data_IF_840624657804
#
_entry.id   IF_840624657804
#
_cell.length_a   1.000
_cell.length_b   1.000
_cell.length_c   1.000
_cell.angle_alpha   90.00
_cell.angle_beta   90.00
_cell.angle_gamma   90.00
#
_symmetry.space_group_name_H-M   'P 1'
#
loop_
_entity.id
_entity.type
_entity.pdbx_description
1 polymer ?
#
# COMPACT_ATOMS: atom_id res chain seq x y z
N UNK A 1 15.10 7.50 -0.81
CA UNK A 1 14.75 6.25 -1.47
C UNK A 1 14.27 5.51 0.28
N UNK A 2 13.68 4.43 0.11
CA UNK A 2 13.31 3.78 1.12
C UNK A 2 13.16 2.66 1.47
N UNK A 3 12.78 1.73 0.15
CA UNK A 3 13.25 0.34 0.00
C UNK A 3 14.14 0.77 -1.70
N UNK A 4 13.69 -0.75 -2.88
CA UNK A 4 14.33 -0.39 -4.02
C UNK A 4 13.38 0.64 -4.74
N UNK A 5 11.90 0.59 -4.76
CA UNK A 5 11.09 1.32 -6.07
C UNK A 5 10.38 2.86 -4.77
N UNK A 6 10.38 2.46 -3.51
CA UNK A 6 9.51 3.29 -2.51
C UNK A 6 10.77 4.70 -2.18
N UNK A 7 9.80 5.37 -2.22
CA UNK A 7 10.53 6.78 -1.79
C UNK A 7 9.26 7.87 -1.03
N UNK A 8 10.31 8.71 -0.71
CA UNK A 8 9.39 10.28 -0.14
C UNK A 8 9.82 11.48 -1.21
N UNK A 9 9.09 12.68 -1.22
CA UNK A 9 8.94 13.26 -2.22
C UNK A 9 7.98 14.22 -1.84
N UNK A 10 8.39 15.42 -2.05
CA UNK A 10 7.38 16.92 -2.05
C UNK A 10 6.97 16.72 -3.06
N UNK A 11 5.11 16.41 -2.89
CA UNK A 11 4.73 16.51 -4.62
C UNK A 11 3.60 17.99 -5.01
N UNK A 12 3.70 17.88 -5.87
CA UNK A 12 3.02 19.20 -6.39
C UNK A 12 1.59 18.98 -7.20
N UNK A 13 0.85 19.90 -7.14
CA UNK A 13 -0.50 19.98 -7.99
C UNK A 13 -0.58 21.16 -8.97
N UNK A 14 -0.41 20.72 -10.04
CA UNK A 14 -0.09 21.62 -11.43
C UNK A 14 -1.75 22.03 -11.84
N UNK A 15 -1.81 22.99 -11.75
CA UNK A 15 -3.57 23.46 -12.80
C UNK A 15 -3.11 24.11 -13.93
N UNK A 16 -3.22 23.13 -15.41
CA UNK A 16 -2.90 23.51 -16.33
C UNK A 16 -4.00 24.19 -17.07
N UNK A 17 -4.82 24.81 -16.11
CA UNK A 17 -6.27 26.08 -16.62
C UNK A 17 -5.70 27.32 -16.62
N UNK A 18 -4.77 27.59 -15.15
CA UNK A 18 -4.08 28.91 -14.55
C UNK A 18 -2.82 28.78 -14.07
N UNK A 19 -2.44 27.99 -14.83
CA UNK A 19 -0.95 28.13 -15.01
C UNK A 19 -0.46 27.90 -13.42
N UNK A 20 -1.18 27.71 -12.43
CA UNK A 20 -0.31 27.87 -11.13
C UNK A 20 -0.03 26.02 -10.43
N UNK A 21 1.08 25.81 -9.74
CA UNK A 21 1.63 25.19 -9.17
C UNK A 21 1.19 25.28 -7.39
N UNK A 22 0.77 24.30 -6.70
CA UNK A 22 0.95 24.24 -5.50
C UNK A 22 1.49 23.09 -4.73
N UNK A 23 2.22 23.18 -3.40
CA UNK A 23 2.50 21.79 -2.53
C UNK A 23 1.39 20.86 -2.24
N UNK A 24 1.21 20.05 -2.73
CA UNK A 24 0.06 18.78 -2.45
C UNK A 24 -0.19 18.65 -1.22
N UNK A 25 0.94 19.02 -0.16
CA UNK A 25 0.67 19.22 1.65
C UNK A 25 2.33 19.62 1.76
N UNK A 26 1.67 20.95 2.79
CA UNK A 26 2.74 21.38 3.48
C UNK A 26 3.35 20.75 4.84
N UNK A 27 3.14 19.36 4.86
CA UNK A 27 3.14 18.77 6.30
C UNK A 27 3.92 17.90 6.38
N UNK A 28 4.85 17.80 5.35
CA UNK A 28 5.91 16.97 5.55
C UNK A 28 5.81 16.19 3.73
N UNK A 29 7.04 15.33 3.46
CA UNK A 29 6.78 14.40 2.13
C UNK A 29 6.16 13.59 2.24
N UNK A 30 5.78 13.14 0.98
CA UNK A 30 4.79 12.27 0.55
C UNK A 30 5.00 11.10 0.18
N UNK A 31 3.92 9.25 0.15
CA UNK A 31 4.63 8.34 -1.01
C UNK A 31 3.17 8.47 -1.51
N UNK A 32 3.29 7.69 -2.69
CA UNK A 32 2.42 7.18 -3.79
C UNK A 32 0.95 8.25 -3.84
N UNK A 33 0.98 9.43 -4.16
CA UNK A 33 -0.03 9.98 -4.35
C UNK A 33 -0.78 9.29 -5.48
N UNK A 34 -2.54 9.46 -5.13
CA UNK A 34 -2.87 8.89 -6.60
C UNK A 34 -4.38 9.96 -6.34
N UNK A 35 -4.74 10.31 -7.84
CA UNK A 35 -6.16 11.12 -8.07
C UNK A 35 -7.32 10.54 -7.62
N UNK A 36 -8.18 10.55 -7.26
CA UNK A 36 -9.38 9.90 -7.60
C UNK A 36 -10.35 9.81 -8.85
N UNK A 37 -10.96 9.32 -9.44
CA UNK A 37 -11.15 8.87 -10.71
C UNK A 37 -12.03 10.35 -11.29
N UNK A 38 -12.86 10.79 -10.41
CA UNK A 38 -13.52 12.37 -10.75
C UNK A 38 -12.34 13.28 -10.56
N UNK A 39 -11.24 13.05 -10.35
CA UNK A 39 -10.11 14.19 -10.07
C UNK A 39 -10.21 15.82 -9.01
N UNK A 40 -11.24 15.51 -8.02
CA UNK A 40 -11.21 15.96 -7.15
C UNK A 40 -10.74 15.45 -5.72
N UNK A 41 -9.98 15.05 -5.91
CA UNK A 41 -9.58 14.40 -4.25
C UNK A 41 -7.83 13.82 -4.66
N UNK A 42 -7.14 13.50 -3.60
CA UNK A 42 -5.91 13.47 -4.32
C UNK A 42 -5.75 12.50 -2.42
N UNK A 43 -5.19 11.00 -2.67
CA UNK A 43 -5.21 10.45 -1.63
C UNK A 43 -3.30 9.80 -1.27
N UNK A 44 -2.54 9.82 -0.56
CA UNK A 44 -1.35 9.98 -0.55
C UNK A 44 -0.56 9.24 0.93
N UNK A 45 0.32 8.52 1.14
CA UNK A 45 0.93 8.31 2.43
C UNK A 45 1.51 8.45 3.03
N UNK A 46 1.85 8.97 4.27
CA UNK A 46 2.75 9.92 5.38
C UNK A 46 2.58 9.43 6.47
N UNK A 47 4.14 8.87 6.69
CA UNK A 47 4.59 8.04 8.45
C UNK A 47 3.40 7.17 8.53
N UNK A 48 3.44 6.24 7.63
CA UNK A 48 2.76 4.71 7.22
C UNK A 48 1.30 5.35 8.02
N UNK A 49 0.94 6.29 7.42
CA UNK A 49 -0.99 6.45 7.41
C UNK A 49 -1.30 7.27 6.03
N UNK A 50 -2.52 6.90 5.59
CA UNK A 50 -3.49 7.49 4.63
C UNK A 50 -3.47 8.83 4.94
N UNK A 51 -3.50 10.00 3.68
CA UNK A 51 -4.13 11.04 4.15
C UNK A 51 -5.06 11.49 2.68
N UNK A 52 -5.94 12.34 3.32
CA UNK A 52 -6.90 12.72 1.48
C UNK A 52 -6.80 14.00 1.81
N UNK A 53 -6.50 14.78 0.54
CA UNK A 53 -6.70 16.20 0.09
C UNK A 53 -7.99 16.40 -0.96
N UNK A 54 -8.65 17.11 -0.35
CA UNK A 54 -10.14 17.42 -1.20
C UNK A 54 -9.43 18.97 -2.05
N UNK A 55 -9.51 18.90 -3.13
CA UNK A 55 -9.33 20.05 -4.12
C UNK A 55 -10.06 21.52 -4.55
N UNK A 56 -11.65 20.75 -4.00
CA UNK A 56 -12.96 21.93 -4.22
C UNK A 56 -12.53 22.41 -2.84
N UNK A 57 -11.99 22.19 -1.84
CA UNK A 57 -12.57 22.69 -0.54
C UNK A 57 -10.80 23.42 0.08
N UNK A 58 -10.45 24.26 -0.82
CA UNK A 58 -9.15 24.73 -0.76
C UNK A 58 -7.97 23.71 0.03
N UNK A 59 -7.47 22.68 -0.84
CA UNK A 59 -7.27 21.70 -0.41
C UNK A 59 -6.67 20.89 0.64
N UNK A 60 -7.84 21.16 1.44
CA UNK A 60 -8.18 20.88 2.54
C UNK A 60 -7.73 19.10 2.92
N UNK A 61 -7.00 18.79 3.86
CA UNK A 61 -6.06 17.63 3.91
C UNK A 61 -7.01 17.11 5.17
N UNK A 62 -7.09 15.63 5.12
CA UNK A 62 -7.29 15.12 6.44
C UNK A 62 -6.78 13.64 6.72
N UNK A 63 -6.67 13.04 7.83
CA UNK A 63 -6.10 12.37 8.26
C UNK A 63 -6.52 10.95 8.42
N UNK A 64 -6.68 9.36 7.28
CA UNK A 64 -7.50 8.95 6.93
C UNK A 64 -7.53 7.37 8.34
N UNK A 65 -6.11 7.28 8.35
CA UNK A 65 -5.61 6.08 8.93
C UNK A 65 -4.52 6.75 10.11
N UNK A 66 -4.84 5.79 11.71
CA UNK A 66 -4.18 6.76 12.70
C UNK A 66 -3.04 5.66 13.24
N UNK A 67 -3.12 4.62 12.86
CA UNK A 67 -2.62 3.31 13.71
C UNK A 67 -0.81 3.18 13.13
N UNK A 68 -0.78 3.84 11.39
CA UNK A 68 0.46 3.71 11.34
C UNK A 68 1.89 4.12 12.44
N UNK A 69 2.60 3.29 12.13
CA UNK A 69 3.58 3.47 13.34
C UNK A 69 5.26 2.66 12.36
N UNK A 70 6.37 3.13 12.43
CA UNK A 70 7.36 2.80 11.83
C UNK A 70 7.88 0.99 12.45
N UNK A 71 8.28 0.44 11.87
CA UNK A 71 8.87 -0.79 11.80
C UNK A 71 7.67 -1.71 12.92
N UNK A 72 5.96 -1.08 12.36
CA UNK A 72 5.32 -1.96 13.16
C UNK A 72 3.59 -2.14 12.35
N UNK A 73 3.68 -0.88 11.99
CA UNK A 73 2.28 -0.89 10.77
C UNK A 73 2.18 0.32 10.10
N UNK A 74 1.71 -0.26 8.51
CA UNK A 74 2.04 0.19 7.28
C UNK A 74 0.52 -0.29 7.01
N UNK A 75 0.09 1.10 6.54
CA UNK A 75 -1.09 1.54 5.47
C UNK A 75 -1.27 2.50 4.32
N UNK A 76 -1.30 1.18 3.63
CA UNK A 76 -1.66 1.72 2.21
C UNK A 76 -0.33 2.24 1.34
N UNK A 77 0.73 1.35 1.96
CA UNK A 77 1.78 0.73 1.18
C UNK A 77 2.71 -0.25 1.92
N UNK A 78 3.04 -1.19 0.89
CA UNK A 78 3.41 -2.46 1.31
C UNK A 78 4.68 -2.57 2.50
N UNK A 79 4.88 -3.84 2.82
CA UNK A 79 6.44 -3.56 3.53
C UNK A 79 7.43 -4.39 2.31
N UNK A 80 8.48 -4.70 2.93
CA UNK A 80 9.85 -5.03 1.89
C UNK A 80 9.46 -6.31 1.32
N UNK A 81 8.86 -7.17 1.37
CA UNK A 81 8.19 -8.36 0.65
C UNK A 81 7.45 -8.17 -0.25
N UNK A 82 6.55 -7.89 0.08
CA UNK A 82 5.39 -7.29 -0.83
C UNK A 82 5.86 -6.17 -1.55
N UNK A 83 6.51 -5.32 -2.03
CA UNK A 83 7.06 -4.62 -2.41
C UNK A 83 8.11 -5.19 -3.67
N UNK A 84 9.01 -5.75 -2.91
CA UNK A 84 10.33 -6.97 -3.96
C UNK A 84 9.42 -8.42 -4.98
N UNK A 85 8.67 -8.76 -3.90
CA UNK A 85 8.16 -9.99 -4.58
C UNK A 85 7.03 -9.72 -5.41
N UNK A 86 6.04 -8.93 -4.80
CA UNK A 86 5.13 -8.45 -5.47
C UNK A 86 5.25 -7.17 -6.00
N UNK A 87 5.89 -6.81 -6.56
CA UNK A 87 5.81 -5.54 -7.09
C UNK A 87 5.33 -4.20 -7.38
N UNK A 88 5.02 -3.59 -6.06
CA UNK A 88 3.76 -2.87 -6.00
C UNK A 88 4.27 -1.80 -4.75
N UNK A 89 4.08 -0.38 -4.49
CA UNK A 89 4.78 0.59 -3.97
C UNK A 89 3.42 0.89 -3.35
N UNK A 90 2.34 0.79 -4.09
CA UNK A 90 0.60 1.04 -3.31
C UNK A 90 0.04 0.49 -2.89
N UNK A 91 -0.34 0.15 -1.71
CA UNK A 91 -1.79 -0.76 -1.58
C UNK A 91 -2.99 -0.06 -1.15
N UNK A 92 -3.08 0.89 -1.73
CA UNK A 92 -4.80 1.36 -1.88
C UNK A 92 -5.14 2.11 -3.15
N UNK A 93 -6.41 1.75 -3.26
CA UNK A 93 -7.39 2.64 -4.71
C UNK A 93 -8.24 3.29 -4.28
N UNK A 94 -8.98 3.80 -5.08
CA UNK A 94 -10.61 4.60 -5.35
C UNK A 94 -11.32 3.81 -5.74
N UNK A 95 -12.36 4.06 -4.95
CA UNK A 95 -13.69 3.32 -5.98
C UNK A 95 -13.84 3.93 -7.27
N UNK A 96 -14.73 3.36 -7.88
CA UNK A 96 -14.80 4.41 -9.21
C UNK A 96 -15.92 5.45 -9.44
N UNK A 97 -16.67 5.59 -8.48
CA UNK A 97 -17.59 7.24 -7.73
C UNK A 97 -16.78 7.79 -6.77
N UNK A 98 -15.31 7.74 -6.50
CA UNK A 98 -14.56 7.82 -5.38
C UNK A 98 -14.57 8.03 -4.32
N UNK A 99 -16.15 7.65 -4.07
CA UNK A 99 -16.40 7.57 -2.15
C UNK A 99 -15.77 6.90 -1.48
N UNK A 100 -14.62 5.85 -1.75
CA UNK A 100 -14.43 4.85 -0.90
C UNK A 100 -12.52 4.67 -1.52
N UNK A 101 -12.11 4.87 -0.32
CA UNK A 101 -10.54 3.99 -0.67
C UNK A 101 -10.96 2.64 0.47
N UNK A 102 -9.92 1.66 -0.75
CA UNK A 102 -9.65 0.40 -0.01
C UNK A 102 -8.14 0.65 -0.13
N UNK A 103 -7.90 -0.29 1.18
CA UNK A 103 -6.20 -0.34 1.37
C UNK A 103 -5.81 -1.49 2.02
N UNK A 104 -4.67 -1.76 1.79
CA UNK A 104 -4.10 -3.34 2.38
C UNK A 104 -3.08 -2.50 3.77
N UNK A 105 -3.68 -3.02 5.09
CA UNK A 105 -2.76 -2.63 6.39
C UNK A 105 -2.08 -4.20 6.60
N UNK A 106 -0.41 -3.70 6.77
CA UNK A 106 0.45 -4.90 7.25
C UNK A 106 0.89 -4.15 8.86
N UNK A 107 0.72 -5.29 9.34
CA UNK A 107 1.19 -5.60 10.59
C UNK A 107 2.68 -6.15 10.98
N UNK A 108 3.42 -5.56 11.05
CA UNK A 108 5.14 -6.25 10.91
C UNK A 108 5.88 -6.03 11.91
N UNK A 109 5.14 -5.93 13.28
CA UNK A 109 5.43 -5.63 14.49
C UNK A 109 6.26 -6.67 14.91
N UNK A 110 5.70 -8.15 14.39
CA UNK A 110 6.19 -9.57 14.55
C UNK A 110 8.00 -9.75 13.78
N UNK A 111 7.65 -9.52 12.74
CA UNK A 111 8.70 -9.09 11.51
C UNK A 111 10.12 -9.09 12.47
N UNK A 112 11.11 -10.01 12.52
CA UNK A 112 12.18 -9.39 12.77
C UNK A 112 13.36 -8.32 12.19
N UNK A 113 13.73 -7.77 12.91
CA UNK A 113 15.13 -6.58 12.13
C UNK A 113 16.06 -6.62 11.66
N UNK A 114 16.51 -6.87 10.15
CA UNK A 114 17.96 -7.06 9.92
C UNK A 114 18.73 -6.03 9.90
N UNK A 115 19.53 -5.90 10.11
CA UNK A 115 20.81 -4.95 10.10
C UNK A 115 21.48 -5.10 8.59
N UNK A 116 22.12 -4.16 7.89
CA UNK A 116 22.60 -3.88 6.91
C UNK A 116 23.88 -3.30 7.14
N UNK A 117 25.30 -3.24 7.06
CA UNK A 117 26.22 -2.29 7.31
C UNK A 117 26.11 -1.20 6.16
N UNK A 118 25.96 0.40 6.32
CA UNK A 118 25.96 1.40 5.53
C UNK A 118 27.16 1.99 5.04
N UNK A 119 27.59 1.75 4.18
CA UNK A 119 29.04 2.71 3.70
C UNK A 119 28.26 3.86 2.43
N UNK A 120 28.71 5.48 3.45
CA UNK A 120 28.20 5.86 2.48
C UNK A 120 28.62 6.79 1.23
N UNK A 121 27.54 6.80 0.50
CA UNK A 121 28.32 7.84 -1.15
C UNK A 121 29.70 7.53 -1.48
N UNK A 122 29.78 8.12 -2.90
CA UNK A 122 30.90 7.84 -4.09
C UNK A 122 32.47 8.57 -3.22
N UNK A 123 32.58 9.35 -2.30
CA UNK A 123 33.40 9.61 -1.15
C UNK A 123 33.24 9.65 -0.32
N UNK A 124 33.54 8.51 0.27
CA UNK A 124 33.31 7.85 1.77
C UNK A 124 34.39 8.78 2.52
N UNK A 125 35.13 8.69 2.44
CA UNK A 125 36.28 10.08 3.14
C UNK A 125 35.38 10.72 3.83
N UNK A 126 35.05 11.62 3.01
CA UNK A 126 34.04 13.07 2.99
C UNK A 126 32.79 12.50 4.08
N UNK A 127 32.03 11.81 4.54
CA UNK A 127 31.03 11.28 4.75
C UNK A 127 30.92 10.29 6.36
N UNK A 128 29.97 10.34 6.87
CA UNK A 128 29.98 9.91 8.37
C UNK A 128 30.37 8.61 8.80
N UNK A 129 30.35 7.43 7.78
CA UNK A 129 30.59 6.65 7.86
C UNK A 129 32.13 5.80 6.99
N UNK A 130 33.00 7.28 6.96
CA UNK A 130 34.06 6.65 6.26
C UNK A 130 35.06 5.92 6.68
N UNK A 131 35.19 5.72 7.73
CA UNK A 131 35.88 4.79 8.84
C UNK A 131 35.21 3.85 9.25
N UNK A 132 34.35 3.50 9.42
CA UNK A 132 33.01 2.84 10.23
C UNK A 132 32.08 2.64 9.19
N UNK A 133 31.65 1.68 9.33
CA UNK A 133 29.89 1.35 8.78
C UNK A 133 29.00 2.26 9.41
N UNK A 134 27.95 2.67 8.89
CA UNK A 134 26.88 2.85 9.88
C UNK A 134 25.66 1.76 9.45
N UNK A 135 24.82 1.85 10.27
CA UNK A 135 23.58 0.30 10.29
C UNK A 135 22.02 1.06 9.33
N UNK A 136 22.06 0.22 8.52
CA UNK A 136 21.13 0.52 8.42
C UNK A 136 19.64 -0.79 8.54
N UNK A 137 18.52 -0.44 9.25
CA UNK A 137 17.43 -1.35 9.86
C UNK A 137 16.33 -1.18 9.32
N UNK A 138 15.70 -2.29 8.34
CA UNK A 138 14.17 -2.65 8.69
C UNK A 138 13.86 -3.72 8.85
N UNK A 139 12.43 -4.25 8.65
CA UNK A 139 11.82 -5.10 9.23
C UNK A 139 12.41 -6.19 7.59
N UNK A 140 12.69 -7.32 7.93
CA UNK A 140 13.56 -8.13 6.71
C UNK A 140 13.14 -10.16 7.31
N UNK A 141 11.91 -10.77 6.93
CA UNK A 141 11.47 -11.55 7.48
C UNK A 141 12.77 -12.31 6.10
N UNK A 142 13.32 -13.17 7.14
CA UNK A 142 14.42 -14.64 6.14
C UNK A 142 13.20 -15.71 5.70
N UNK A 143 13.83 -16.64 5.27
CA UNK A 143 13.23 -17.44 4.87
C UNK A 143 12.54 -18.73 5.77
N UNK A 144 11.31 -18.88 5.97
CA UNK A 144 10.61 -19.94 7.22
C UNK A 144 10.44 -18.87 8.71
N UNK A 145 10.44 -17.88 8.38
CA UNK A 145 10.16 -16.65 9.58
C UNK A 145 8.64 -16.44 9.48
N UNK A 146 8.31 -15.73 10.24
CA UNK A 146 7.02 -14.91 10.11
C UNK A 146 6.89 -13.73 9.29
N UNK A 147 6.11 -13.67 8.47
CA UNK A 147 5.60 -12.48 7.66
C UNK A 147 4.47 -11.73 8.39
N UNK A 148 4.40 -10.21 8.04
CA UNK A 148 3.72 -9.27 7.83
C UNK A 148 2.59 -10.00 7.99
N UNK A 149 1.44 -9.57 9.30
CA UNK A 149 -0.07 -10.21 9.14
C UNK A 149 -1.32 -8.71 8.28
N UNK A 150 -1.57 -9.31 7.09
CA UNK A 150 -2.24 -8.53 6.16
C UNK A 150 -3.24 -8.46 6.44
N UNK A 151 -4.37 -7.56 6.10
CA UNK A 151 -6.06 -7.67 6.16
C UNK A 151 -6.43 -6.25 5.11
N UNK A 152 -7.38 -6.18 4.35
CA UNK A 152 -8.22 -5.12 3.53
C UNK A 152 -9.17 -4.15 4.45
N UNK A 153 -9.08 -2.92 4.00
CA UNK A 153 -10.21 -1.97 4.45
C UNK A 153 -10.68 -1.50 3.64
N UNK A 154 -11.57 -0.82 4.12
CA UNK A 154 -12.35 -0.10 3.17
C UNK A 154 -12.67 1.30 4.00
N UNK A 155 -12.51 2.42 3.88
CA UNK A 155 -12.96 3.95 4.50
C UNK A 155 -13.64 4.80 3.34
N UNK A 156 -15.49 5.05 3.79
CA UNK A 156 -15.79 5.66 3.45
C UNK A 156 -15.72 7.15 3.46
N UNK A 157 -15.42 7.58 2.71
CA UNK A 157 -15.33 9.36 2.69
C UNK A 157 -16.15 10.19 3.76
N UNK A 158 -17.41 10.00 3.11
CA UNK A 158 -18.25 10.68 3.73
C UNK A 158 -18.50 10.71 5.31
N UNK A 159 -19.26 9.28 5.47
CA UNK A 159 -19.08 9.16 6.82
C UNK A 159 -18.25 8.80 7.53
N UNK A 160 -16.61 8.61 6.66
CA UNK A 160 -15.54 8.81 7.53
C UNK A 160 -15.74 7.47 8.83
N UNK A 161 -16.04 6.30 8.08
CA UNK A 161 -16.14 5.03 8.59
C UNK A 161 -15.18 3.84 8.16
N UNK A 162 -14.34 3.45 9.04
CA UNK A 162 -13.76 2.05 8.45
C UNK A 162 -14.10 1.11 8.73
N UNK A 163 -14.09 -0.07 7.98
CA UNK A 163 -14.06 -1.21 7.88
C UNK A 163 -13.36 -2.20 7.66
N UNK A 164 -13.04 -3.20 8.55
CA UNK A 164 -12.31 -4.46 7.81
C UNK A 164 -13.10 -5.53 6.92
N UNK A 165 -12.25 -5.90 5.76
CA UNK A 165 -13.34 -6.96 5.12
C UNK A 165 -13.06 -7.99 6.08
N UNK A 166 -14.25 -9.38 5.87
CA UNK A 166 -14.25 -10.31 6.32
C UNK A 166 -13.77 -11.31 4.96
N UNK A 167 -12.11 -10.88 5.15
CA UNK A 167 -11.57 -11.98 3.76
C UNK A 167 -11.34 -13.58 4.73
N UNK A 168 -11.63 -13.89 3.76
CA UNK A 168 -11.32 -15.46 4.26
C UNK A 168 -9.89 -15.88 3.76
N UNK A 169 -8.91 -14.73 4.50
CA UNK A 169 -7.58 -15.37 4.55
C UNK A 169 -6.68 -16.73 4.93
N UNK A 170 -6.04 -17.40 4.73
CA UNK A 170 -4.79 -18.21 6.03
C UNK A 170 -4.42 -17.15 7.01
N UNK A 171 -3.95 -17.55 8.14
CA UNK A 171 -3.53 -16.71 8.98
C UNK A 171 -1.98 -16.47 8.48
N UNK A 172 -1.07 -17.14 7.06
CA UNK A 172 0.28 -17.07 6.39
C UNK A 172 -0.08 -16.13 5.21
N UNK A 173 -1.11 -16.47 5.15
CA UNK A 173 -1.50 -16.03 3.61
C UNK A 173 -1.31 -14.86 3.11
N UNK A 174 -1.18 -14.27 1.66
CA UNK A 174 -0.82 -12.95 1.41
C UNK A 174 -1.92 -12.49 0.45
N UNK A 175 -1.38 -11.03 0.43
CA UNK A 175 -2.36 -10.56 -0.36
C UNK A 175 -2.23 -9.47 -1.74
N UNK A 176 -1.31 -10.14 -2.80
CA UNK A 176 -0.66 -9.89 -3.56
C UNK A 176 -1.18 -8.25 -4.12
N UNK A 177 -2.08 -8.48 -4.46
CA UNK A 177 -3.39 -6.82 -5.21
C UNK A 177 -4.60 -6.67 -4.69
N UNK A 178 -5.18 -5.27 -4.86
CA UNK A 178 -6.64 -5.26 -4.78
C UNK A 178 -6.35 -3.90 -5.55
N UNK A 179 -7.46 -4.05 -5.98
CA UNK A 179 -8.23 -3.37 -6.99
C UNK A 179 -9.75 -3.15 -6.93
N UNK A 180 -10.31 -1.83 -7.17
CA UNK A 180 -11.59 -1.53 -7.58
C UNK A 180 -11.66 -1.94 -8.81
N UNK A 181 -13.14 -2.62 -9.05
CA UNK A 181 -13.92 -2.63 -10.44
C UNK A 181 -14.18 -1.65 -10.55
N UNK A 182 -14.98 -1.46 -12.22
CA UNK A 182 -15.85 -0.30 -12.62
C UNK A 182 -17.47 -0.35 -11.59
N UNK A 183 -17.28 -1.17 -11.02
CA UNK A 183 -19.02 -1.49 -9.94
C UNK A 183 -18.46 -1.12 -8.39
N UNK A 184 -18.30 0.40 -8.01
CA UNK A 184 -18.47 0.61 -6.89
C UNK A 184 -18.57 -0.08 -5.69
N UNK A 185 -19.36 -0.97 -5.83
CA UNK A 185 -19.64 -1.82 -4.96
C UNK A 185 -18.89 -3.65 -5.41
N UNK A 186 -17.99 -3.45 -5.78
CA UNK A 186 -16.89 -4.50 -5.78
C UNK A 186 -15.70 -4.41 -5.96
N UNK A 187 -14.85 -4.56 -5.21
CA UNK A 187 -13.47 -4.52 -4.81
C UNK A 187 -12.85 -5.69 -4.64
N UNK A 188 -11.71 -6.05 -6.08
CA UNK A 188 -11.21 -7.16 -6.25
C UNK A 188 -10.29 -7.56 -4.98
N UNK A 189 -10.02 -8.35 -4.77
CA UNK A 189 -8.92 -9.13 -4.21
C UNK A 189 -8.17 -10.15 -4.12
N UNK A 190 -7.32 -10.49 -4.15
CA UNK A 190 -6.48 -11.81 -4.69
C UNK A 190 -5.41 -11.84 -3.41
N UNK A 191 -5.66 -13.40 -3.00
CA UNK A 191 -4.59 -13.80 -2.30
C UNK A 191 -4.09 -15.10 -3.12
N UNK A 192 -2.80 -15.26 -2.16
CA UNK A 192 -2.45 -16.82 -2.28
C UNK A 192 -1.61 -17.44 -0.86
N UNK A 193 -1.84 -18.58 -0.81
CA UNK A 193 -1.24 -19.21 0.67
C UNK A 193 0.01 -19.42 0.51
N UNK A 194 0.22 -19.34 1.70
CA UNK A 194 1.98 -19.37 2.15
C UNK A 194 3.12 -20.27 1.19
N UNK A 195 2.50 -21.19 0.45
CA UNK A 195 3.08 -21.78 -0.38
C UNK A 195 2.77 -21.39 -1.77
N UNK A 196 2.37 -20.77 -1.98
CA UNK A 196 2.16 -19.74 -3.63
C UNK A 196 1.63 -20.88 -4.55
N UNK A 197 0.80 -21.78 -4.11
CA UNK A 197 0.13 -22.80 -4.97
C UNK A 197 -1.36 -22.80 -4.68
N UNK A 198 -2.35 -21.66 -3.87
CA UNK A 198 -3.86 -21.69 -4.43
C UNK A 198 -3.61 -20.13 -4.46
N UNK A 199 -4.04 -19.22 -5.54
CA UNK A 199 -4.70 -18.69 -5.86
C UNK A 199 -5.76 -18.26 -5.74
N UNK A 200 -6.85 -17.18 -5.26
CA UNK A 200 -7.92 -17.23 -5.17
C UNK A 200 -8.45 -15.65 -5.11
N UNK A 201 -9.25 -15.66 -6.26
CA UNK A 201 -9.86 -14.18 -6.32
C UNK A 201 -10.87 -13.99 -5.47
N UNK A 202 -11.57 -12.86 -4.65
CA UNK A 202 -12.63 -12.27 -4.22
C UNK A 202 -12.88 -11.24 -4.79
N UNK A 203 -15.14 -11.73 -5.00
CA UNK A 203 -15.21 -10.16 -4.88
C UNK A 203 -15.79 -9.58 -3.75
N UNK A 204 -15.12 -8.22 -2.78
CA UNK A 204 -15.59 -7.70 -2.08
C UNK A 204 -16.80 -6.60 -1.68
N UNK A 205 -17.75 -6.67 -1.31
CA UNK A 205 -18.53 -5.20 -0.66
C UNK A 205 -17.70 -5.01 -0.19
N UNK A 206 -17.36 -3.53 -0.32
CA UNK A 206 -16.92 -2.20 0.69
C UNK A 206 -17.83 -1.61 1.44
N UNK A 207 -19.31 -1.59 1.88
CA UNK A 207 -19.91 -1.15 2.90
C UNK A 207 -20.74 -2.47 3.41
N UNK A 208 -20.80 -3.62 3.22
CA UNK A 208 -21.19 -5.12 3.81
C UNK A 208 -20.07 -5.62 4.40
N UNK A 209 -18.48 -5.79 3.95
CA UNK A 209 -17.91 -6.64 3.87
C UNK A 209 -17.41 -7.38 3.67
N UNK A 210 -18.40 -8.39 2.62
CA UNK A 210 -18.73 -9.66 2.75
C UNK A 210 -17.80 -10.13 1.39
N UNK A 211 -17.37 -11.13 1.29
CA UNK A 211 -16.39 -11.48 0.28
C UNK A 211 -17.13 -12.70 -0.76
N UNK A 212 -17.35 -12.60 -1.82
CA UNK A 212 -17.63 -14.06 -2.92
C UNK A 212 -15.79 -14.12 -3.41
N UNK A 213 -16.20 -15.48 -3.50
CA UNK A 213 -15.07 -16.09 -4.10
C UNK A 213 -15.55 -15.89 -5.90
N UNK A 214 -14.77 -15.49 -6.35
CA UNK A 214 -15.33 -15.88 -8.26
C UNK A 214 -13.63 -16.38 -8.98
N UNK A 215 -12.95 -16.68 -8.75
CA UNK A 215 -11.85 -17.68 -9.12
C UNK A 215 -10.75 -18.47 -8.20
N UNK A 216 -10.75 -19.94 -8.43
CA UNK A 216 -9.84 -20.54 -7.45
C UNK A 216 -9.09 -21.02 -8.28
N UNK A 217 -7.61 -20.85 -8.46
CA UNK A 217 -6.63 -21.58 -9.13
C UNK A 217 -5.38 -22.14 -8.31
N UNK A 218 -5.30 -23.77 -8.34
CA UNK A 218 -4.35 -24.28 -7.70
C UNK A 218 -3.81 -25.48 -8.80
N UNK A 219 -2.58 -24.88 -8.11
CA UNK A 219 -1.01 -26.04 -9.27
C UNK A 219 -0.71 -26.43 -7.72
N UNK A 220 0.31 -28.11 -8.25
CA UNK A 220 0.88 -28.85 -7.73
C UNK A 220 2.61 -27.59 -7.49
N UNK A 221 2.74 -26.80 -7.97
CA UNK A 221 3.81 -25.86 -8.02
C UNK A 221 3.38 -24.70 -7.98
N UNK A 222 4.65 -23.58 -7.67
CA UNK A 222 4.00 -22.41 -7.87
C UNK A 222 3.35 -22.19 -8.83
N UNK A 223 2.11 -21.20 -8.45
CA UNK A 223 1.71 -20.07 -9.45
C UNK A 223 2.67 -18.65 -9.56
N UNK A 224 2.31 -18.66 -10.90
CA UNK A 224 3.62 -17.42 -11.56
C UNK A 224 3.22 -16.24 -11.15
N UNK A 225 4.08 -15.20 -10.63
CA UNK A 225 3.82 -13.86 -10.52
C UNK A 225 2.24 -13.03 -11.62
N UNK A 226 2.78 -13.17 -12.54
CA UNK A 226 2.15 -12.70 -13.33
C UNK A 226 0.35 -13.09 -13.47
N UNK A 227 0.24 -14.09 -13.06
CA UNK A 227 -1.11 -14.38 -12.89
C UNK A 227 -2.10 -13.38 -12.45
N UNK A 228 -1.43 -12.85 -11.19
CA UNK A 228 -2.13 -11.79 -10.21
C UNK A 228 -1.28 -10.16 -10.50
N UNK A 229 -0.33 -10.21 -11.37
CA UNK A 229 -0.29 -8.75 -11.73
C UNK A 229 -0.76 -7.72 -13.25
N UNK A 230 -2.08 -9.05 -13.90
CA UNK A 230 -2.28 -8.08 -14.87
C UNK A 230 -3.69 -8.41 -14.84
N UNK A 231 -4.75 -7.67 -14.24
CA UNK A 231 -6.03 -7.45 -14.24
C UNK A 231 -6.97 -6.05 -14.70
N UNK A 232 -7.32 -6.35 -15.57
CA UNK A 232 -8.29 -5.60 -16.07
C UNK A 232 -9.70 -5.40 -15.89
N UNK A 233 -10.20 -4.77 -16.02
CA UNK A 233 -12.08 -4.02 -16.06
C UNK A 233 -12.38 -3.58 -16.72
N UNK A 234 -13.09 -4.21 -17.59
CA UNK A 234 -13.90 -3.34 -18.56
C UNK A 234 -15.60 -2.77 -18.25
#
# INVERSE_FOLDING_TARGET
>A
PIYRHSFTAVYYIYNVKNNKMEPLSNNGPQQVPLFSPDGNQIAFVRNNNIYLVKLLFNNSESQITTDGKYNEVLNGIPDWVYEEEFGFNRAFDFSADSKMIAYIRFDESKVPMYSFPLYKGKSPSLDQYATYPGEYEYKYPMPGIDNSKVSVHTFDIKSKVTRKIDLPLDEDGYIPRIKFTNDENALAIMTLNRHQNRFDLYYANPRSTLCKLMVRDEAPQYIKENAYSNITFY
#
